data_IF_431623409906
#
_entry.id   IF_431623409906
#
_cell.length_a   1.000
_cell.length_b   1.000
_cell.length_c   1.000
_cell.angle_alpha   90.00
_cell.angle_beta   90.00
_cell.angle_gamma   90.00
#
_symmetry.space_group_name_H-M   'P 1'
#
loop_
_entity.id
_entity.type
_entity.pdbx_description
1 polymer ?
#
# COMPACT_ATOMS: atom_id res chain seq x y z
N UNK A 1 1.26 16.86 17.92
CA UNK A 1 0.47 15.95 18.83
C UNK A 1 -1.17 16.15 19.02
N UNK A 2 -2.00 15.53 18.67
CA UNK A 2 -3.50 15.91 18.65
C UNK A 2 -4.07 15.14 19.89
N UNK A 3 -4.51 15.93 20.63
CA UNK A 3 -5.04 15.63 21.72
C UNK A 3 -6.28 14.71 21.83
N UNK A 4 -6.04 13.58 22.18
CA UNK A 4 -7.24 12.46 22.63
C UNK A 4 -8.15 12.20 23.74
N UNK A 5 -9.08 13.80 23.47
CA UNK A 5 -10.25 14.04 24.02
C UNK A 5 -11.19 12.99 24.18
N UNK A 6 -11.63 11.80 24.10
CA UNK A 6 -12.80 11.06 24.38
C UNK A 6 -13.46 11.29 26.09
N UNK A 7 -14.66 12.10 25.77
CA UNK A 7 -15.43 12.43 26.42
C UNK A 7 -16.65 10.86 26.60
N UNK A 8 -16.31 9.54 27.19
CA UNK A 8 -17.04 8.52 27.11
C UNK A 8 -17.72 8.56 28.06
N UNK A 9 -18.99 8.93 28.84
CA UNK A 9 -19.39 8.51 29.63
C UNK A 9 -20.16 7.15 29.94
N UNK A 10 -19.68 5.79 30.11
CA UNK A 10 -20.11 4.21 30.27
C UNK A 10 -21.39 4.46 31.70
N UNK A 11 -22.25 5.09 31.74
CA UNK A 11 -23.01 4.11 33.18
C UNK A 11 -23.14 2.90 33.21
N UNK A 12 -22.41 1.86 33.95
CA UNK A 12 -22.64 0.91 34.17
C UNK A 12 -23.09 0.95 35.35
N UNK A 13 -24.25 0.15 35.78
CA UNK A 13 -25.28 0.15 37.08
C UNK A 13 -24.12 -0.78 38.43
N UNK A 14 -23.56 -0.45 39.42
CA UNK A 14 -23.18 -1.13 40.45
C UNK A 14 -21.74 -1.20 40.71
N UNK A 15 -20.89 -0.52 40.40
CA UNK A 15 -19.66 -0.45 41.09
C UNK A 15 -18.76 0.28 40.40
N UNK A 16 -18.37 0.98 42.04
CA UNK A 16 -17.33 2.18 41.52
C UNK A 16 -16.57 2.99 40.47
N UNK A 17 -16.63 3.96 39.55
CA UNK A 17 -15.99 4.38 38.09
C UNK A 17 -14.60 3.89 38.45
N UNK A 18 -14.03 2.98 37.35
CA UNK A 18 -12.49 2.90 37.10
C UNK A 18 -11.94 4.16 37.21
N UNK A 19 -10.93 4.55 37.71
CA UNK A 19 -10.08 5.41 37.54
C UNK A 19 -9.48 5.77 36.35
N UNK A 20 -9.25 4.67 36.07
CA UNK A 20 -8.40 4.40 34.42
C UNK A 20 -9.63 3.84 33.43
N UNK A 21 -9.30 4.70 32.03
CA UNK A 21 -10.60 4.09 30.89
C UNK A 21 -10.07 2.44 30.46
N UNK A 22 -10.86 1.43 30.25
CA UNK A 22 -10.73 0.27 29.21
C UNK A 22 -9.42 0.36 28.38
N UNK A 23 -8.30 -0.50 28.12
CA UNK A 23 -7.23 -0.56 27.39
C UNK A 23 -8.10 -1.18 26.04
N UNK A 24 -8.62 -1.49 26.12
CA UNK A 24 -9.92 -2.34 24.86
C UNK A 24 -11.34 -1.70 24.60
N UNK A 25 -11.73 -2.07 23.46
CA UNK A 25 -13.06 -1.74 23.32
C UNK A 25 -14.18 -3.33 24.32
N UNK A 26 -15.21 -2.49 24.49
CA UNK A 26 -15.90 -3.61 24.57
C UNK A 26 -16.93 -4.33 23.45
N UNK A 27 -17.18 -5.60 23.82
CA UNK A 27 -18.03 -5.80 22.49
C UNK A 27 -19.66 -5.64 22.61
N UNK A 28 -19.52 -5.47 24.02
CA UNK A 28 -20.91 -4.75 24.32
C UNK A 28 -21.45 -3.16 24.87
N UNK A 29 -20.34 -2.49 23.94
CA UNK A 29 -20.27 -1.13 23.90
C UNK A 29 -20.97 -0.72 22.54
N UNK A 30 -22.22 -0.25 22.56
CA UNK A 30 -22.96 -0.04 21.29
C UNK A 30 -22.24 0.98 20.15
N UNK A 31 -21.76 0.74 19.03
CA UNK A 31 -21.27 1.45 18.01
C UNK A 31 -22.11 2.16 17.20
N UNK A 32 -21.87 3.44 17.30
CA UNK A 32 -22.91 4.04 16.75
C UNK A 32 -22.45 4.51 14.89
N UNK A 33 -23.85 3.98 14.18
CA UNK A 33 -23.51 4.48 13.07
C UNK A 33 -23.96 6.31 12.90
N UNK A 34 -24.64 6.98 13.84
CA UNK A 34 -24.90 7.89 13.32
C UNK A 34 -23.42 8.86 13.75
N UNK A 35 -22.37 8.27 14.75
CA UNK A 35 -21.01 8.91 14.82
C UNK A 35 -20.06 8.97 13.97
N UNK A 36 -20.31 7.60 13.32
CA UNK A 36 -19.88 7.06 11.88
C UNK A 36 -19.89 8.08 10.38
N UNK A 37 -21.40 7.89 10.67
CA UNK A 37 -22.03 9.38 9.34
C UNK A 37 -21.34 10.11 9.84
N UNK A 38 -21.48 11.18 10.71
CA UNK A 38 -20.80 12.59 11.11
C UNK A 38 -19.20 12.68 10.97
N UNK A 39 -18.34 11.55 10.42
CA UNK A 39 -17.21 11.69 10.20
C UNK A 39 -17.17 11.90 8.93
N UNK A 40 -17.71 10.56 7.96
CA UNK A 40 -18.26 10.84 6.98
C UNK A 40 -18.58 11.67 5.79
N UNK A 41 -19.31 12.15 6.64
CA UNK A 41 -20.48 13.58 5.66
C UNK A 41 -19.27 15.01 5.84
N UNK A 42 -17.75 15.09 6.19
CA UNK A 42 -17.07 16.19 5.79
C UNK A 42 -16.55 16.06 4.45
N UNK A 43 -16.41 17.78 4.21
CA UNK A 43 -16.16 17.35 2.97
C UNK A 43 -14.47 18.01 2.23
N UNK A 44 -13.57 17.64 1.69
CA UNK A 44 -11.70 18.09 1.58
C UNK A 44 -12.59 19.19 0.19
N UNK A 45 -12.01 19.96 0.19
CA UNK A 45 -11.65 21.23 -0.76
C UNK A 45 -10.37 21.33 -1.45
N UNK A 46 -10.47 22.30 -2.27
CA UNK A 46 -9.18 22.59 -3.54
C UNK A 46 -8.08 23.17 -2.55
N UNK A 47 -8.69 24.01 -1.75
CA UNK A 47 -7.94 24.64 -0.72
C UNK A 47 -6.95 24.24 0.46
N UNK A 48 -7.67 22.95 0.78
CA UNK A 48 -7.27 21.87 1.82
C UNK A 48 -6.21 21.52 1.29
N UNK A 49 -6.19 21.17 -0.19
CA UNK A 49 -5.15 20.19 -0.69
C UNK A 49 -4.70 21.38 -2.07
N UNK A 50 -3.57 22.56 -1.64
CA UNK A 50 -3.45 23.45 -2.84
C UNK A 50 -2.03 22.62 -3.74
N UNK A 51 -1.56 21.83 -3.73
CA UNK A 51 -1.44 21.40 -5.01
C UNK A 51 -1.93 19.88 -5.09
N UNK A 52 -3.13 19.75 -5.11
CA UNK A 52 -3.47 18.69 -6.04
C UNK A 52 -4.56 19.60 -7.54
N UNK A 53 -4.32 18.96 -8.50
CA UNK A 53 -5.04 19.13 -9.50
C UNK A 53 -6.73 19.40 -9.27
N UNK A 54 -7.08 18.21 -8.39
CA UNK A 54 -8.38 18.78 -8.50
C UNK A 54 -9.00 18.00 -7.12
N UNK A 55 -10.56 18.70 -6.29
CA UNK A 55 -10.65 17.63 -5.03
C UNK A 55 -12.20 16.99 -6.19
N UNK A 56 -12.21 15.75 -6.39
CA UNK A 56 -12.99 15.15 -7.19
C UNK A 56 -13.96 14.46 -6.24
N UNK A 57 -15.03 14.34 -5.60
CA UNK A 57 -15.90 13.34 -4.77
C UNK A 57 -15.17 13.07 -3.72
N UNK A 58 -14.44 14.47 -2.63
CA UNK A 58 -13.61 14.27 -1.75
C UNK A 58 -12.38 13.78 -1.82
N UNK A 59 -12.37 13.30 -2.83
CA UNK A 59 -10.73 12.88 -3.55
C UNK A 59 -10.02 13.55 -3.84
N UNK A 60 -8.58 14.20 -3.48
CA UNK A 60 -7.70 15.06 -3.88
C UNK A 60 -6.85 13.81 -5.21
N UNK A 61 -6.69 15.18 -6.21
CA UNK A 61 -6.69 14.24 -7.68
C UNK A 61 -5.30 15.33 -7.66
N UNK A 62 -4.21 14.49 -7.73
CA UNK A 62 -2.54 15.08 -8.26
C UNK A 62 -2.44 14.66 -9.89
N UNK A 63 -1.70 15.85 -10.61
CA UNK A 63 -1.21 15.57 -11.40
C UNK A 63 0.24 15.50 -11.58
N UNK A 64 0.73 14.65 -11.81
CA UNK A 64 1.97 14.09 -11.22
C UNK A 64 3.02 14.43 -12.77
N UNK A 65 2.71 15.09 -13.89
CA UNK A 65 3.16 15.35 -15.01
C UNK A 65 3.52 17.22 -14.90
N UNK A 66 2.94 17.64 -13.61
CA UNK A 66 2.92 18.80 -13.46
C UNK A 66 4.02 19.48 -12.09
N UNK A 67 5.00 18.28 -12.07
CA UNK A 67 5.93 18.53 -10.90
C UNK A 67 7.30 18.14 -11.69
N UNK A 68 7.92 18.50 -11.40
CA UNK A 68 9.86 17.93 -11.30
C UNK A 68 10.04 16.94 -10.32
N UNK A 69 11.16 16.04 -10.55
CA UNK A 69 11.76 15.28 -9.25
C UNK A 69 12.61 15.86 -9.04
N UNK A 70 12.92 17.01 -9.70
CA UNK A 70 14.14 17.88 -9.50
C UNK A 70 14.32 18.81 -8.25
N UNK A 71 13.17 18.90 -8.13
CA UNK A 71 12.14 20.41 -7.23
C UNK A 71 12.24 19.58 -5.67
N UNK A 72 13.25 19.19 -4.62
CA UNK A 72 13.05 18.57 -3.54
C UNK A 72 12.02 19.08 -2.38
N UNK A 73 11.74 20.59 -2.57
CA UNK A 73 10.71 21.55 -1.43
C UNK A 73 9.50 21.18 -2.15
N UNK A 74 9.56 21.15 -3.37
CA UNK A 74 7.63 20.31 -4.21
C UNK A 74 7.65 19.01 -3.53
N UNK A 75 8.71 18.03 -3.92
CA UNK A 75 8.45 17.11 -3.46
C UNK A 75 7.97 16.55 -1.70
N UNK A 76 8.89 17.67 -0.97
CA UNK A 76 8.87 17.32 0.55
C UNK A 76 7.30 18.03 0.88
N UNK A 77 6.71 19.08 -0.16
CA UNK A 77 4.86 19.65 0.14
C UNK A 77 4.39 18.52 -0.47
N UNK A 78 4.09 17.99 -1.51
CA UNK A 78 3.47 16.67 -1.68
C UNK A 78 3.52 15.60 -1.00
N UNK A 79 4.73 15.32 -0.43
CA UNK A 79 4.56 14.07 0.59
C UNK A 79 3.87 14.61 2.10
N UNK A 80 4.17 16.16 2.57
CA UNK A 80 3.39 16.46 3.66
C UNK A 80 1.64 16.55 3.40
N UNK A 81 1.24 16.84 2.39
CA UNK A 81 0.21 16.78 1.61
C UNK A 81 -0.54 15.15 1.56
N UNK A 82 0.11 14.34 1.30
CA UNK A 82 -0.41 12.61 1.54
C UNK A 82 -0.02 12.59 2.72
N UNK A 83 0.78 12.94 3.43
CA UNK A 83 0.76 12.32 4.88
C UNK A 83 -0.79 12.68 5.52
N UNK A 84 -0.64 13.97 5.77
CA UNK A 84 -1.97 14.43 6.16
C UNK A 84 -3.45 14.16 5.65
N UNK A 85 -3.22 13.94 4.35
CA UNK A 85 -4.28 12.86 3.68
C UNK A 85 -4.90 11.97 4.02
N UNK A 86 -3.93 11.25 4.25
CA UNK A 86 -3.94 9.41 4.85
C UNK A 86 -4.60 9.86 6.38
N UNK A 87 -3.89 10.64 6.89
CA UNK A 87 -4.02 10.51 8.96
C UNK A 87 -5.51 11.00 8.88
N UNK A 88 -5.49 12.42 8.69
CA UNK A 88 -6.56 13.08 9.40
C UNK A 88 -7.37 13.76 8.16
N UNK A 89 -7.13 13.38 6.57
CA UNK A 89 -7.96 14.01 5.47
C UNK A 89 -9.06 12.57 5.11
N UNK A 90 -9.25 13.06 3.73
CA UNK A 90 -10.42 12.11 3.12
C UNK A 90 -9.83 10.38 3.24
N UNK A 91 -8.42 10.42 3.26
CA UNK A 91 -7.90 8.83 3.58
C UNK A 91 -7.74 8.20 2.16
N UNK A 92 -7.70 9.08 1.26
CA UNK A 92 -7.58 8.38 -0.24
C UNK A 92 -7.43 9.08 -1.17
N UNK A 93 -5.90 9.44 -2.45
CA UNK A 93 -5.76 10.24 -3.26
C UNK A 93 -5.70 9.49 -4.41
N UNK A 94 -5.93 10.36 -6.06
CA UNK A 94 -5.85 9.66 -7.00
C UNK A 94 -3.88 10.86 -7.92
N UNK A 95 -3.59 9.77 -8.28
CA UNK A 95 -2.15 10.50 -9.01
C UNK A 95 -2.73 9.92 -10.64
N UNK A 96 -2.72 11.07 -11.35
CA UNK A 96 -2.62 10.70 -12.82
C UNK A 96 -0.68 10.98 -13.11
N UNK A 97 -0.65 10.21 -14.09
CA UNK A 97 0.30 10.17 -14.41
C UNK A 97 1.71 9.48 -13.99
N UNK A 98 1.18 8.91 -12.99
CA UNK A 98 2.14 7.83 -12.16
C UNK A 98 2.99 7.39 -13.14
N UNK A 99 2.77 6.84 -14.31
CA UNK A 99 3.67 5.84 -15.26
C UNK A 99 3.51 6.98 -16.76
N UNK A 100 3.57 7.56 -17.02
CA UNK A 100 3.75 8.56 -18.59
C UNK A 100 4.41 8.06 -19.36
N UNK A 101 5.21 7.25 -19.61
CA UNK A 101 5.77 5.95 -20.65
C UNK A 101 4.91 4.51 -20.58
N UNK A 102 3.35 4.36 -20.85
CA UNK A 102 2.77 3.50 -21.25
C UNK A 102 3.45 1.80 -21.42
N UNK A 103 4.67 2.17 -22.42
CA UNK A 103 4.67 1.25 -22.71
C UNK A 103 5.77 0.47 -21.21
N UNK A 104 5.97 0.83 -20.70
CA UNK A 104 6.18 0.13 -19.02
C UNK A 104 5.07 -0.87 -18.43
N UNK A 105 3.72 -0.24 -18.66
CA UNK A 105 2.54 -0.97 -18.20
C UNK A 105 2.42 -1.60 -19.25
N UNK A 106 2.50 -2.03 -20.65
CA UNK A 106 2.51 -3.07 -21.75
C UNK A 106 3.59 -4.34 -21.48
N UNK A 107 4.52 -3.90 -21.15
CA UNK A 107 5.89 -4.64 -20.66
C UNK A 107 5.21 -5.56 -19.50
N UNK A 108 4.86 -4.77 -18.37
CA UNK A 108 4.21 -5.40 -17.43
C UNK A 108 2.96 -6.63 -17.27
N UNK A 109 2.23 -5.69 -18.82
CA UNK A 109 1.04 -6.81 -18.66
C UNK A 109 1.88 -7.83 -19.32
N UNK A 110 2.17 -8.08 -20.30
CA UNK A 110 2.98 -9.23 -21.03
C UNK A 110 3.52 -10.26 -19.57
N UNK A 111 4.66 -9.56 -19.12
CA UNK A 111 4.70 -10.59 -18.38
C UNK A 111 4.07 -11.02 -17.24
N UNK A 112 3.02 -10.31 -17.11
CA UNK A 112 1.07 -11.03 -16.47
C UNK A 112 0.84 -12.13 -17.21
N UNK A 113 0.44 -11.69 -18.33
CA UNK A 113 -0.03 -12.85 -18.94
C UNK A 113 0.80 -14.15 -19.44
N UNK A 114 2.02 -14.04 -19.23
CA UNK A 114 2.87 -15.55 -19.32
C UNK A 114 2.84 -16.39 -18.17
N UNK A 115 2.93 -14.90 -16.99
CA UNK A 115 2.81 -16.26 -15.36
C UNK A 115 1.42 -16.75 -15.75
N UNK A 116 0.17 -15.79 -16.31
CA UNK A 116 -1.37 -16.18 -15.83
C UNK A 116 -1.09 -17.90 -16.76
N UNK A 117 -0.70 -17.79 -18.14
CA UNK A 117 -0.53 -19.21 -18.82
C UNK A 117 0.16 -20.14 -18.24
N UNK A 118 1.56 -19.92 -17.78
CA UNK A 118 2.50 -20.77 -17.21
C UNK A 118 1.69 -21.02 -15.68
N UNK A 119 0.53 -20.57 -15.22
CA UNK A 119 -0.05 -21.33 -14.10
C UNK A 119 -1.70 -21.39 -14.22
N UNK A 120 -1.77 -21.88 -15.76
CA UNK A 120 -3.55 -22.11 -15.58
C UNK A 120 -3.74 -23.37 -15.92
N UNK A 121 -3.15 -24.31 -15.20
CA UNK A 121 -3.34 -25.67 -14.97
C UNK A 121 -3.39 -25.67 -13.48
N UNK A 122 -2.89 -24.99 -12.61
CA UNK A 122 -2.95 -24.69 -11.19
C UNK A 122 -3.60 -23.40 -10.79
N UNK A 123 -4.25 -22.06 -11.50
CA UNK A 123 -4.90 -21.05 -11.26
C UNK A 123 -6.15 -21.27 -10.05
N UNK A 124 -6.17 -21.01 -8.83
CA UNK A 124 -7.27 -20.87 -8.10
C UNK A 124 -8.46 -20.12 -7.94
N UNK A 125 -8.37 -19.00 -9.29
CA UNK A 125 -8.96 -17.76 -9.03
C UNK A 125 -8.73 -16.58 -8.38
N UNK A 126 -9.88 -15.93 -8.00
CA UNK A 126 -9.74 -14.82 -6.78
C UNK A 126 -10.49 -15.34 -5.28
N UNK A 127 -9.84 -15.63 -4.24
CA UNK A 127 -10.56 -15.71 -3.40
C UNK A 127 -11.50 -15.26 -2.39
N UNK A 128 -11.03 -13.95 -3.32
CA UNK A 128 -12.21 -13.09 -2.58
C UNK A 128 -13.55 -11.81 -3.75
N UNK A 129 -13.54 -13.16 -5.09
CA UNK A 129 -14.56 -12.75 -5.94
C UNK A 129 -15.54 -13.73 -5.45
N UNK A 130 -17.17 -13.52 -5.69
CA UNK A 130 -18.03 -14.92 -6.14
C UNK A 130 -18.30 -15.35 -7.10
N UNK A 131 -17.08 -14.76 -8.20
CA UNK A 131 -17.64 -14.83 -9.57
C UNK A 131 -16.07 -15.46 -9.98
N UNK A 132 -16.46 -16.88 -10.96
CA UNK A 132 -14.96 -16.82 -12.06
C UNK A 132 -14.66 -16.06 -12.78
N UNK A 133 -15.73 -14.84 -13.37
CA UNK A 133 -15.22 -13.56 -14.22
C UNK A 133 -13.66 -13.04 -13.93
N UNK A 134 -13.16 -13.06 -12.36
CA UNK A 134 -12.28 -12.88 -11.70
C UNK A 134 -11.16 -13.11 -11.59
N UNK A 135 -9.86 -12.91 -12.30
CA UNK A 135 -8.59 -13.81 -12.07
C UNK A 135 -7.44 -12.88 -11.23
N UNK A 136 -6.54 -13.52 -10.49
CA UNK A 136 -5.70 -12.66 -9.60
C UNK A 136 -4.09 -13.61 -9.83
N UNK A 137 -3.95 -12.77 -9.84
CA UNK A 137 -2.07 -13.15 -9.96
C UNK A 137 -1.83 -12.90 -8.29
N UNK A 138 -1.55 -13.90 -7.21
CA UNK A 138 -0.64 -13.46 -6.09
C UNK A 138 0.73 -13.67 -6.09
N UNK A 139 1.35 -12.20 -4.87
CA UNK A 139 2.78 -12.53 -5.37
C UNK A 139 3.21 -11.77 -6.65
N UNK A 140 2.16 -11.33 -7.03
CA UNK A 140 2.79 -10.81 -8.19
C UNK A 140 4.02 -10.22 -8.30
N UNK A 141 3.81 -9.07 -7.54
CA UNK A 141 5.57 -8.47 -7.09
C UNK A 141 6.89 -9.48 -7.39
N UNK A 142 6.89 -11.08 -6.75
CA UNK A 142 7.88 -11.72 -7.07
C UNK A 142 7.78 -12.59 -8.17
N UNK A 143 6.75 -12.78 -8.93
CA UNK A 143 6.54 -13.35 -10.00
C UNK A 143 7.06 -12.45 -11.21
N UNK A 144 6.85 -11.26 -10.81
CA UNK A 144 7.29 -10.60 -12.12
C UNK A 144 8.51 -10.59 -11.93
N UNK A 145 9.39 -10.45 -11.17
CA UNK A 145 10.64 -10.03 -11.01
C UNK A 145 11.59 -11.66 -11.71
N UNK A 146 10.53 -12.37 -11.11
CA UNK A 146 11.34 -13.77 -11.64
C UNK A 146 11.05 -14.35 -13.24
N UNK A 147 10.14 -13.60 -13.70
CA UNK A 147 9.52 -13.89 -14.87
C UNK A 147 10.21 -13.06 -15.93
N UNK A 148 10.29 -12.09 -15.67
CA UNK A 148 11.00 -10.70 -16.82
C UNK A 148 11.62 -9.66 -15.32
N UNK A 149 12.87 -10.01 -15.20
CA UNK A 149 13.12 -9.07 -14.03
C UNK A 149 13.60 -7.24 -15.15
N UNK A 150 14.02 -7.49 -16.58
CA UNK A 150 13.96 -6.13 -16.75
C UNK A 150 12.78 -5.39 -17.17
N UNK A 151 11.56 -6.06 -16.99
CA UNK A 151 10.43 -5.23 -16.92
C UNK A 151 9.89 -4.82 -15.61
N UNK A 152 10.40 -5.58 -14.80
CA UNK A 152 10.03 -5.20 -13.23
C UNK A 152 10.73 -3.89 -13.25
N UNK A 153 12.45 -4.62 -13.26
CA UNK A 153 13.33 -2.97 -12.83
C UNK A 153 12.71 -2.02 -13.31
N UNK A 154 12.51 -1.69 -14.04
CA UNK A 154 11.49 -0.25 -15.02
C UNK A 154 10.54 0.04 -14.16
N UNK A 155 9.65 -1.17 -14.02
CA UNK A 155 8.58 -0.81 -13.15
C UNK A 155 8.21 -0.13 -11.81
N UNK A 156 9.39 -0.95 -10.71
CA UNK A 156 9.80 -0.58 -9.85
C UNK A 156 10.54 0.49 -9.28
N UNK A 157 11.18 0.62 -10.59
CA UNK A 157 12.15 2.26 -10.76
C UNK A 157 11.55 3.36 -10.75
N UNK A 158 10.28 3.60 -10.22
CA UNK A 158 9.66 4.82 -10.67
C UNK A 158 9.83 5.86 -9.24
N UNK A 159 10.36 6.69 -9.10
CA UNK A 159 10.65 7.46 -7.85
C UNK A 159 9.47 7.82 -7.24
N UNK A 160 8.40 8.60 -8.43
CA UNK A 160 7.08 8.85 -7.60
C UNK A 160 6.22 7.75 -6.84
N UNK A 161 6.34 6.68 -7.38
CA UNK A 161 5.93 5.55 -6.15
C UNK A 161 6.97 5.42 -5.11
N UNK A 162 8.22 5.38 -5.25
CA UNK A 162 9.32 5.77 -4.09
C UNK A 162 8.86 7.10 -3.22
N UNK A 163 8.79 7.89 -3.56
CA UNK A 163 7.84 8.76 -2.57
C UNK A 163 6.67 9.36 -2.31
N UNK A 164 5.83 8.44 -2.96
CA UNK A 164 4.04 8.37 -1.79
C UNK A 164 4.51 7.34 -1.24
N UNK A 165 5.23 6.20 -1.44
CA UNK A 165 5.55 4.66 -0.36
C UNK A 165 6.04 5.88 0.91
N UNK A 166 7.42 6.38 0.87
CA UNK A 166 7.90 6.88 2.02
C UNK A 166 7.14 8.32 2.51
N UNK A 167 6.07 8.44 1.78
CA UNK A 167 5.13 9.78 2.48
C UNK A 167 4.30 9.44 3.37
N UNK A 168 4.14 8.01 3.91
CA UNK A 168 3.53 7.26 5.25
C UNK A 168 3.93 6.47 5.65
N UNK A 169 4.92 6.07 4.75
CA UNK A 169 5.72 4.85 5.57
C UNK A 169 7.10 5.25 5.75
N UNK A 170 7.81 6.23 5.35
CA UNK A 170 9.30 6.39 5.73
C UNK A 170 10.21 5.67 4.70
N UNK A 171 11.53 5.97 4.47
CA UNK A 171 12.23 5.35 3.51
C UNK A 171 12.57 3.75 3.38
N UNK A 172 12.18 3.32 4.91
CA UNK A 172 12.14 1.63 4.79
C UNK A 172 11.33 0.84 4.48
N UNK A 173 10.12 1.25 3.43
CA UNK A 173 9.13 0.45 3.43
C UNK A 173 9.48 -1.09 2.53
N UNK A 174 8.15 -2.06 2.63
CA UNK A 174 8.21 -2.96 1.63
C UNK A 174 7.47 -3.03 1.17
N UNK A 175 7.74 -3.30 -0.38
CA UNK A 175 6.15 -3.80 -1.13
C UNK A 175 5.96 -5.30 -1.40
N UNK A 176 4.67 -5.75 -1.24
CA UNK A 176 3.95 -6.40 -1.95
C UNK A 176 2.86 -6.29 -2.97
N UNK A 177 3.05 -7.04 -3.85
CA UNK A 177 1.33 -6.75 -5.02
C UNK A 177 1.11 -7.76 -5.63
N UNK A 178 -0.60 -7.75 -5.85
CA UNK A 178 -1.48 -8.60 -6.50
C UNK A 178 -1.55 -7.91 -8.09
N UNK A 179 -1.84 -8.65 -8.60
CA UNK A 179 -2.95 -8.09 -10.08
C UNK A 179 -4.30 -8.53 -9.99
N UNK A 180 -4.80 -7.87 -10.16
CA UNK A 180 -6.34 -8.57 -10.27
C UNK A 180 -7.07 -7.72 -11.35
N UNK A 181 -7.57 -8.96 -11.97
CA UNK A 181 -8.26 -8.93 -13.42
C UNK A 181 -10.25 -8.99 -13.14
N UNK A 182 -10.74 -7.96 -13.29
CA UNK A 182 -12.11 -8.30 -13.10
C UNK A 182 -12.94 -8.38 -14.50
N UNK A 183 -13.08 -9.14 -15.05
CA UNK A 183 -14.18 -9.17 -16.66
C UNK A 183 -15.38 -8.55 -16.15
N UNK A 184 -15.86 -7.77 -17.60
CA UNK A 184 -17.35 -7.81 -17.56
C UNK A 184 -18.04 -9.27 -16.80
N UNK A 185 -18.96 -8.33 -16.27
CA UNK A 185 -19.82 -9.27 -15.36
C UNK A 185 -19.15 -9.77 -13.87
N UNK A 186 -18.07 -9.13 -13.39
CA UNK A 186 -17.66 -9.78 -12.18
C UNK A 186 -17.89 -8.66 -11.38
N UNK A 187 -18.64 -9.73 -9.90
CA UNK A 187 -19.37 -9.18 -8.97
C UNK A 187 -18.24 -8.35 -8.15
N UNK A 188 -19.16 -7.52 -7.81
CA UNK A 188 -18.46 -6.09 -6.61
C UNK A 188 -17.98 -7.02 -5.16
N UNK A 189 -16.89 -6.89 -4.59
CA UNK A 189 -16.46 -6.63 -3.64
C UNK A 189 -17.55 -6.28 -2.30
N UNK A 190 -17.80 -7.02 -1.00
CA UNK A 190 -18.51 -6.35 0.17
C UNK A 190 -17.61 -5.14 0.66
N UNK A 191 -17.91 -3.89 1.80
CA UNK A 191 -17.29 -2.98 2.02
C UNK A 191 -16.50 -3.83 3.64
N UNK A 192 -14.83 -3.26 3.55
CA UNK A 192 -14.22 -3.49 4.08
C UNK A 192 -12.86 -3.04 4.91
N UNK A 193 -12.31 -3.38 5.76
CA UNK A 193 -11.08 -2.63 6.17
C UNK A 193 -10.53 -4.15 5.75
N UNK A 194 -9.02 -3.37 5.02
CA UNK A 194 -7.45 -4.60 5.12
C UNK A 194 -7.04 -4.57 6.25
N UNK A 195 -5.69 -5.14 5.90
CA UNK A 195 -4.84 -5.52 7.15
C UNK A 195 -4.87 -5.49 8.39
N UNK A 196 -3.98 -6.63 8.86
CA UNK A 196 -3.67 -7.25 10.16
C UNK A 196 -4.83 -7.19 10.86
N UNK A 197 -5.74 -6.47 11.57
CA UNK A 197 -6.58 -6.36 11.94
C UNK A 197 -8.26 -6.62 11.24
N UNK A 198 -8.14 -6.21 9.61
CA UNK A 198 -9.21 -6.31 8.44
C UNK A 198 -9.45 -7.62 8.19
N UNK A 199 -8.40 -8.74 8.38
CA UNK A 199 -8.94 -10.20 8.38
C UNK A 199 -9.60 -11.12 9.75
N UNK A 200 -9.15 -10.27 10.61
CA UNK A 200 -9.60 -10.85 12.10
C UNK A 200 -11.36 -10.65 11.96
N UNK A 201 -11.95 -11.34 13.07
CA UNK A 201 -13.29 -11.20 13.41
C UNK A 201 -13.32 -9.70 14.37
N UNK A 202 -14.37 -9.17 15.04
CA UNK A 202 -15.08 -8.08 16.03
C UNK A 202 -14.30 -8.74 16.92
N UNK A 203 -14.54 -10.27 17.69
CA UNK A 203 -14.19 -10.24 19.20
C UNK A 203 -12.83 -10.48 19.24
N UNK A 204 -12.21 -10.88 17.88
CA UNK A 204 -10.28 -10.88 18.01
C UNK A 204 -9.99 -9.40 18.25
N UNK A 205 -10.48 -8.44 17.36
CA UNK A 205 -9.90 -7.42 17.31
C UNK A 205 -10.37 -6.45 18.78
N UNK A 206 -11.50 -6.96 19.36
CA UNK A 206 -11.71 -6.17 20.83
C UNK A 206 -10.49 -6.67 21.71
N UNK A 207 -9.75 -7.90 21.40
CA UNK A 207 -8.88 -8.34 22.44
C UNK A 207 -7.76 -7.19 22.34
N UNK A 208 -7.05 -6.63 21.43
CA UNK A 208 -6.00 -5.72 20.91
C UNK A 208 -6.50 -4.27 21.36
N UNK A 209 -5.62 -3.88 22.02
CA UNK A 209 -5.61 -2.13 23.25
C UNK A 209 -5.97 -1.56 21.60
N UNK A 210 -7.24 -0.27 22.60
CA UNK A 210 -7.09 0.87 21.67
C UNK A 210 -5.84 1.59 20.88
N UNK A 211 -5.05 1.61 21.24
CA UNK A 211 -3.81 1.90 20.98
C UNK A 211 -3.31 1.24 19.04
N UNK A 212 -3.44 -0.18 19.23
CA UNK A 212 -2.56 -0.88 18.43
C UNK A 212 -4.07 -1.26 17.91
N UNK A 213 -4.74 -0.99 17.71
CA UNK A 213 -5.99 -0.75 16.84
C UNK A 213 -6.16 0.06 16.16
N UNK A 214 -5.67 1.19 16.31
CA UNK A 214 -5.05 2.91 15.97
C UNK A 214 -3.63 2.55 15.11
N UNK A 215 -2.79 2.21 15.95
CA UNK A 215 -1.02 1.55 15.20
C UNK A 215 -1.45 0.97 13.75
N UNK A 216 -2.45 -0.21 13.79
CA UNK A 216 -2.48 -1.13 12.76
C UNK A 216 -2.56 -0.66 11.42
N UNK A 217 -3.60 0.29 11.70
CA UNK A 217 -3.85 1.10 10.26
C UNK A 217 -2.95 2.22 10.10
N UNK A 218 -1.38 2.57 10.57
CA UNK A 218 -0.85 3.55 10.04
C UNK A 218 0.60 2.56 9.54
N UNK A 219 0.31 1.10 9.74
CA UNK A 219 1.56 0.35 9.38
C UNK A 219 1.49 -0.06 7.68
N UNK A 220 0.48 0.58 7.23
CA UNK A 220 0.46 -0.21 5.76
C UNK A 220 -0.09 1.05 4.55
N UNK A 221 0.09 1.15 3.30
CA UNK A 221 -0.45 1.91 2.58
C UNK A 221 -1.06 0.95 1.62
N UNK A 222 -2.29 1.28 0.88
CA UNK A 222 -2.65 0.61 -0.37
C UNK A 222 -2.56 1.45 -1.22
N UNK A 223 -2.50 1.17 -2.28
CA UNK A 223 -2.74 1.71 -3.84
C UNK A 223 -3.15 0.60 -4.91
N UNK A 224 -3.34 0.99 -5.96
CA UNK A 224 -3.76 0.29 -6.75
C UNK A 224 -3.04 1.41 -8.47
N UNK A 225 -2.51 0.91 -9.18
CA UNK A 225 -1.99 1.04 -10.13
C UNK A 225 -2.49 0.20 -11.59
N UNK A 226 -3.25 1.34 -12.64
CA UNK A 226 -4.14 1.39 -13.66
C UNK A 226 -3.61 0.50 -14.46
N UNK A 227 -3.46 -1.30 -15.37
CA UNK A 227 -2.88 -1.46 -15.85
C UNK A 227 -4.04 -1.67 -17.77
N UNK A 228 -4.96 -1.24 -17.55
CA UNK A 228 -6.25 -0.66 -18.27
C UNK A 228 -6.97 0.50 -18.15
N UNK A 229 -7.77 0.73 -19.04
CA UNK A 229 -8.33 2.03 -18.83
C UNK A 229 -9.88 1.54 -17.79
N UNK A 230 -9.85 2.23 -16.70
CA UNK A 230 -10.89 1.94 -16.16
C UNK A 230 -12.12 2.92 -16.04
N UNK A 231 -13.18 3.32 -16.64
CA UNK A 231 -14.30 4.55 -16.55
C UNK A 231 -15.06 3.73 -15.40
N UNK A 232 -16.15 4.56 -15.22
CA UNK A 232 -16.54 3.87 -13.88
C UNK A 232 -17.49 2.92 -14.21
N UNK A 233 -18.35 2.31 -15.50
CA UNK A 233 -18.48 1.30 -15.62
C UNK A 233 -17.91 0.17 -15.39
N UNK A 234 -16.47 0.14 -15.53
CA UNK A 234 -15.83 -1.34 -14.99
C UNK A 234 -15.62 -1.29 -13.83
N UNK A 235 -16.06 -0.63 -13.17
CA UNK A 235 -16.01 -0.93 -11.58
C UNK A 235 -15.00 -1.18 -10.77
N UNK A 236 -13.98 0.68 -10.91
CA UNK A 236 -13.25 1.04 -9.84
C UNK A 236 -13.33 0.92 -8.73
N UNK A 237 -12.25 0.73 -8.11
CA UNK A 237 -12.61 0.91 -6.73
C UNK A 237 -13.38 1.69 -5.38
N UNK A 238 -14.46 1.33 -4.91
CA UNK A 238 -15.42 2.77 -4.04
C UNK A 238 -14.71 2.91 -2.84
N UNK A 239 -15.10 4.13 -2.31
CA UNK A 239 -13.75 4.40 -0.87
C UNK A 239 -15.40 5.44 -0.54
N UNK A 240 -15.05 5.03 0.99
CA UNK A 240 -15.95 5.92 1.76
C UNK A 240 -15.39 7.29 2.59
N UNK A 241 -14.49 8.34 1.80
CA UNK A 241 -13.61 8.79 2.55
C UNK A 241 -14.12 9.10 4.03
N UNK A 242 -12.91 9.74 4.94
CA UNK A 242 -12.77 10.22 6.23
C UNK A 242 -13.18 8.47 7.13
N UNK A 243 -13.90 7.66 6.87
CA UNK A 243 -14.01 6.46 7.31
C UNK A 243 -12.94 5.57 8.20
N UNK A 244 -11.74 6.02 7.90
CA UNK A 244 -10.19 5.47 8.71
C UNK A 244 -10.38 6.19 9.74
N UNK A 245 -11.09 7.17 9.96
CA UNK A 245 -11.15 7.93 11.34
C UNK A 245 -11.48 7.31 12.29
N UNK A 246 -12.50 6.78 11.77
CA UNK A 246 -13.78 5.72 12.50
C UNK A 246 -13.26 5.04 13.74
N UNK A 247 -12.55 5.11 15.32
CA UNK A 247 -12.22 4.39 16.31
C UNK A 247 -12.38 2.84 16.11
N UNK A 248 -13.97 2.48 16.55
CA UNK A 248 -14.36 0.90 16.20
C UNK A 248 -14.51 0.54 14.59
N UNK A 249 -13.52 1.24 13.71
CA UNK A 249 -13.97 0.31 12.71
C UNK A 249 -13.68 -0.97 12.47
N UNK A 250 -12.79 -1.67 13.11
CA UNK A 250 -12.34 -2.92 12.54
C UNK A 250 -13.33 -3.67 13.37
N UNK A 251 -14.56 -3.06 14.17
CA UNK A 251 -15.33 -3.83 15.18
C UNK A 251 -16.60 -3.58 14.60
N UNK A 252 -17.01 -3.02 13.41
CA UNK A 252 -17.78 -1.96 13.15
C UNK A 252 -18.22 -2.37 11.55
N UNK A 253 -17.08 -2.64 10.54
CA UNK A 253 -17.53 -2.67 9.32
C UNK A 253 -18.09 -3.72 8.67
N UNK A 254 -18.16 -4.97 9.55
CA UNK A 254 -18.66 -6.35 9.04
C UNK A 254 -20.62 -5.90 9.30
N UNK A 255 -20.56 -4.84 10.53
CA UNK A 255 -22.16 -4.80 10.60
C UNK A 255 -23.35 -4.21 9.28
N UNK A 256 -24.07 -5.27 9.09
CA UNK A 256 -25.11 -4.43 8.55
C UNK A 256 -25.32 -2.72 7.92
N UNK A 257 -25.64 -2.46 8.88
CA UNK A 257 -26.12 -0.80 9.33
C UNK A 257 -25.14 -0.01 8.64
N UNK A 258 -23.81 -0.20 9.02
CA UNK A 258 -22.14 0.14 8.22
C UNK A 258 -22.02 -0.19 7.00
N UNK A 259 -22.40 -1.86 6.28
CA UNK A 259 -22.49 -1.91 5.15
C UNK A 259 -23.47 -1.02 3.71
N UNK A 260 -24.77 -0.86 4.97
CA UNK A 260 -26.16 0.23 4.66
C UNK A 260 -25.53 1.53 4.30
N UNK A 261 -24.56 2.16 5.15
CA UNK A 261 -24.45 3.37 5.03
C UNK A 261 -23.13 3.51 3.75
N UNK A 262 -22.80 2.52 3.92
CA UNK A 262 -21.49 2.34 2.81
C UNK A 262 -22.42 2.38 1.33
N UNK A 263 -23.03 1.13 1.28
CA UNK A 263 -23.88 1.33 -0.16
C UNK A 263 -24.24 2.46 -0.68
N UNK A 264 -24.77 3.87 0.39
CA UNK A 264 -25.62 4.50 0.00
C UNK A 264 -24.70 5.49 -0.36
N UNK A 265 -23.61 5.80 0.32
CA UNK A 265 -22.69 6.79 0.35
C UNK A 265 -21.16 6.87 -0.70
N UNK A 266 -20.51 5.44 -0.28
CA UNK A 266 -19.48 5.38 -1.14
C UNK A 266 -19.33 6.21 -2.90
N UNK A 267 -18.34 6.63 -3.03
CA UNK A 267 -17.66 7.43 -3.83
C UNK A 267 -16.54 6.62 -4.85
N UNK A 268 -16.67 7.13 -6.38
CA UNK A 268 -15.25 6.05 -7.19
C UNK A 268 -15.41 7.35 -8.31
N UNK A 269 -13.62 6.92 -9.04
CA UNK A 269 -13.17 7.67 -9.52
C UNK A 269 -12.63 6.92 -11.09
N UNK A 270 -13.14 7.77 -11.90
CA UNK A 270 -12.43 6.73 -13.38
C UNK A 270 -10.43 6.73 -13.26
N UNK A 271 -10.15 5.85 -13.28
CA UNK A 271 -8.41 5.85 -14.28
C UNK A 271 -7.87 5.52 -15.44
N UNK A 272 -7.57 6.51 -15.74
CA UNK A 272 -6.61 6.24 -17.20
C UNK A 272 -5.21 5.34 -16.74
N UNK A 273 -5.40 4.18 -17.71
CA UNK A 273 -3.98 3.40 -17.91
C UNK A 273 -2.77 3.92 -17.40
N UNK A 274 -2.13 3.67 -16.62
CA UNK A 274 -0.27 4.68 -16.17
C UNK A 274 -1.45 5.13 -14.86
N UNK A 275 -2.53 5.84 -14.37
CA UNK A 275 -2.66 6.65 -13.21
C UNK A 275 -2.37 5.69 -11.87
N UNK A 276 -2.47 6.18 -11.05
CA UNK A 276 -2.51 5.23 -9.88
C UNK A 276 -4.03 5.96 -9.09
N UNK A 277 -4.14 4.87 -7.49
CA UNK A 277 -4.97 5.61 -6.65
C UNK A 277 -4.38 4.76 -5.53
N UNK A 278 -4.47 6.17 -4.04
CA UNK A 278 -3.48 5.32 -2.99
C UNK A 278 -4.70 5.65 -1.59
N UNK A 279 -4.99 4.73 -0.78
CA UNK A 279 -5.70 5.17 0.54
C UNK A 279 -4.88 4.00 1.56
N UNK A 280 -5.58 4.67 2.82
CA UNK A 280 -5.55 4.20 4.20
C UNK A 280 -5.95 3.01 4.47
N UNK A 281 -5.08 1.62 4.53
CA UNK A 281 -6.35 0.17 4.46
C UNK A 281 -7.32 0.54 5.49
N UNK A 282 -7.02 0.55 6.38
CA UNK A 282 -8.39 1.16 7.57
C UNK A 282 -9.76 2.23 6.60
N UNK A 283 -9.42 2.38 6.05
CA UNK A 283 -10.91 3.08 4.58
C UNK A 283 -11.65 2.24 4.46
N UNK A 284 -12.86 2.49 4.16
CA UNK A 284 -13.92 1.46 4.05
C UNK A 284 -13.98 1.72 2.47
N UNK A 285 -13.55 0.46 1.90
CA UNK A 285 -13.51 0.03 0.23
C UNK A 285 -13.85 -0.98 -0.16
N UNK A 286 -14.76 -1.26 -1.53
CA UNK A 286 -14.33 -2.74 -2.16
C UNK A 286 -14.30 -2.27 -3.61
N UNK A 287 -13.97 -3.48 -4.11
CA UNK A 287 -13.54 -3.42 -5.80
C UNK A 287 -15.15 -2.84 -6.01
N UNK A 288 -15.74 -2.38 -7.35
CA UNK A 288 -16.53 -2.61 -8.10
C UNK A 288 -17.11 -3.34 -8.44
N UNK A 289 -18.35 -3.67 -9.29
CA UNK A 289 -18.67 -4.60 -10.07
C UNK A 289 -17.95 -4.05 -11.67
N UNK A 290 -17.86 -5.03 -12.54
CA UNK A 290 -18.01 -4.30 -13.77
C UNK A 290 -18.77 -4.89 -14.77
N UNK A 291 -19.26 -3.74 -15.30
CA UNK A 291 -20.67 -3.07 -15.57
C UNK A 291 -20.63 -3.26 -16.91
N UNK A 292 -19.43 -2.90 -17.78
CA UNK A 292 -18.77 -2.98 -18.91
C UNK A 292 -19.10 -4.37 -19.81
N UNK A 293 -19.50 -4.30 -21.20
CA UNK A 293 -19.15 -4.68 -21.99
C UNK A 293 -17.81 -5.60 -22.59
N UNK A 294 -16.92 -4.91 -22.60
CA UNK A 294 -15.48 -5.18 -23.18
C UNK A 294 -14.53 -4.69 -23.06
N UNK A 295 -14.56 -4.50 -21.47
CA UNK A 295 -13.51 -3.85 -20.74
C UNK A 295 -13.00 -4.51 -19.56
N UNK A 296 -11.83 -5.83 -19.87
CA UNK A 296 -11.08 -6.18 -18.63
C UNK A 296 -10.40 -5.45 -17.46
N UNK A 297 -11.16 -5.41 -16.63
CA UNK A 297 -10.15 -4.12 -16.18
C UNK A 297 -8.89 -4.86 -15.22
N UNK A 298 -7.85 -4.07 -15.32
CA UNK A 298 -6.63 -4.81 -15.16
C UNK A 298 -6.18 -3.92 -14.32
N UNK A 299 -5.81 -4.35 -12.71
CA UNK A 299 -4.80 -3.27 -12.10
C UNK A 299 -3.73 -4.08 -11.09
N UNK A 300 -2.61 -3.57 -10.82
CA UNK A 300 -1.36 -3.95 -9.96
C UNK A 300 -1.95 -3.48 -8.30
N UNK A 301 -2.61 -4.32 -7.54
CA UNK A 301 -2.89 -4.03 -6.48
C UNK A 301 -1.72 -4.25 -5.85
N UNK A 302 -1.16 -2.74 -5.24
CA UNK A 302 0.54 -2.75 -4.08
C UNK A 302 -0.20 -2.13 -2.82
N UNK A 303 0.72 -3.00 -2.45
CA UNK A 303 0.48 -3.26 -0.83
C UNK A 303 1.92 -3.21 0.05
N UNK A 304 1.87 -2.00 0.65
CA UNK A 304 3.16 -1.65 1.53
C UNK A 304 3.36 -1.28 2.51
N UNK A 305 4.09 -2.10 3.20
CA UNK A 305 4.24 -2.26 4.24
C UNK A 305 5.36 -1.42 4.45
N UNK A 306 4.98 -0.78 6.52
CA UNK A 306 6.08 -0.05 6.99
C UNK A 306 7.18 -1.19 7.60
N UNK A 307 8.25 -0.29 7.69
CA UNK A 307 9.34 -1.57 8.66
C UNK A 307 9.22 -2.14 9.63
N UNK A 308 8.24 -1.72 10.32
CA UNK A 308 7.85 -1.96 11.67
C UNK A 308 6.24 -2.71 11.94
N UNK A 309 5.62 -2.72 10.26
CA UNK A 309 4.55 -3.67 10.53
C UNK A 309 5.50 -5.30 9.50
N UNK A 310 4.14 -6.36 9.68
CA UNK A 310 4.56 -7.33 8.91
C UNK A 310 3.52 -7.05 7.76
N UNK A 311 4.45 -7.80 6.69
CA UNK A 311 3.91 -7.27 5.00
C UNK A 311 3.34 -8.40 5.01
N UNK A 312 2.16 -8.53 3.80
CA UNK A 312 0.73 -9.61 3.23
C UNK A 312 1.71 -10.97 3.02
N UNK A 313 2.89 -10.55 2.54
CA UNK A 313 3.09 -11.36 1.08
C UNK A 313 5.14 -11.69 2.34
N UNK A 314 4.95 -13.09 2.03
CA UNK A 314 7.00 -12.86 2.71
C UNK A 314 7.56 -12.76 0.73
N UNK A 315 8.61 -11.64 0.71
CA UNK A 315 8.98 -11.62 -0.54
C UNK A 315 10.73 -12.01 0.15
N UNK A 316 11.43 -12.80 -0.87
CA UNK A 316 12.22 -13.48 -0.87
C UNK A 316 13.06 -12.04 -1.59
N UNK A 317 14.13 -11.15 -1.31
CA UNK A 317 14.88 -10.34 -1.78
C UNK A 317 16.33 -10.98 -2.71
N UNK A 318 16.35 -12.44 -2.41
CA UNK A 318 17.97 -13.19 -2.76
C UNK A 318 17.49 -13.38 -4.31
N UNK A 319 16.99 -14.08 -4.45
CA UNK A 319 16.46 -14.38 -5.62
C UNK A 319 16.09 -13.10 -6.52
N UNK A 320 15.59 -12.27 -6.17
CA UNK A 320 15.38 -10.97 -7.08
C UNK A 320 16.24 -10.18 -7.35
N UNK A 321 17.34 -10.01 -6.16
CA UNK A 321 18.58 -9.35 -6.59
C UNK A 321 19.28 -9.83 -7.27
N UNK A 322 19.40 -11.69 -7.67
CA UNK A 322 20.24 -11.94 -8.34
C UNK A 322 19.99 -12.01 -9.82
N UNK A 323 18.74 -11.66 -9.84
CA UNK A 323 17.81 -11.49 -11.28
C UNK A 323 17.82 -10.16 -11.59
N UNK A 324 17.95 -9.35 -10.71
CA UNK A 324 17.64 -7.75 -11.41
C UNK A 324 19.29 -6.87 -11.25
N UNK A 325 20.30 -7.84 -10.92
CA UNK A 325 21.46 -6.60 -10.17
C UNK A 325 22.08 -6.40 -11.44
N UNK A 326 22.38 -6.98 -12.73
CA UNK A 326 22.62 -6.39 -13.66
C UNK A 326 21.65 -5.31 -14.46
N UNK A 327 20.07 -4.99 -14.14
CA UNK A 327 19.33 -4.28 -14.67
C UNK A 327 20.09 -2.57 -13.75
N UNK A 328 19.94 -3.14 -12.29
CA UNK A 328 20.62 -2.19 -11.75
C UNK A 328 21.80 -1.60 -11.76
N UNK A 329 22.57 -1.97 -12.35
CA UNK A 329 23.85 -1.76 -13.13
C UNK A 329 23.77 -1.29 -13.99
N UNK A 330 22.76 -1.35 -15.45
CA UNK A 330 22.57 -0.93 -16.37
C UNK A 330 22.24 0.58 -15.85
N UNK A 331 21.28 0.85 -15.31
CA UNK A 331 20.66 1.71 -14.96
C UNK A 331 21.57 2.67 -14.21
N UNK A 332 22.53 2.16 -13.61
CA UNK A 332 23.72 3.05 -12.83
C UNK A 332 24.37 3.76 -14.00
N UNK A 333 24.72 2.88 -14.80
CA UNK A 333 26.05 3.13 -16.15
C UNK A 333 24.95 4.14 -16.99
N UNK A 334 24.17 5.08 -16.93
CA UNK A 334 23.45 5.95 -17.90
C UNK A 334 23.71 7.13 -16.53
N UNK A 335 24.25 6.97 -15.72
CA UNK A 335 24.68 8.14 -14.76
C UNK A 335 23.72 9.09 -13.90
N UNK A 336 24.22 10.23 -13.71
CA UNK A 336 23.17 10.52 -12.16
C UNK A 336 21.94 11.23 -12.91
N UNK A 337 21.44 11.04 -14.24
CA UNK A 337 19.98 10.87 -14.49
C UNK A 337 19.16 10.13 -14.06
N UNK A 338 19.55 9.10 -13.78
CA UNK A 338 18.98 7.74 -13.63
C UNK A 338 18.91 7.02 -12.07
N UNK A 339 19.88 7.86 -11.16
CA UNK A 339 20.08 7.58 -9.94
C UNK A 339 18.97 7.42 -9.22
N UNK A 340 17.62 8.14 -9.47
CA UNK A 340 16.29 7.73 -8.42
C UNK A 340 15.73 6.60 -8.89
N UNK A 341 15.80 6.68 -9.97
CA UNK A 341 15.17 4.90 -10.02
C UNK A 341 15.93 3.99 -10.13
N UNK A 342 17.31 3.99 -9.72
CA UNK A 342 18.40 3.45 -8.97
C UNK A 342 17.85 3.08 -7.50
N UNK A 343 17.79 4.22 -6.65
CA UNK A 343 17.47 4.32 -5.23
C UNK A 343 15.62 3.69 -5.51
N UNK A 344 15.09 4.14 -5.83
CA UNK A 344 13.63 3.38 -6.20
C UNK A 344 13.33 2.27 -5.91
N UNK A 345 14.38 1.05 -6.97
CA UNK A 345 14.16 -0.34 -7.36
C UNK A 345 15.25 -0.84 -6.44
N UNK A 346 15.93 -0.15 -5.29
CA UNK A 346 16.86 -0.76 -4.32
C UNK A 346 15.73 -0.81 -3.03
N UNK A 347 15.01 0.45 -2.94
CA UNK A 347 14.47 0.61 -1.92
C UNK A 347 12.92 -0.54 -2.07
N UNK A 348 12.58 -0.95 -3.42
CA UNK A 348 11.81 -1.77 -3.64
C UNK A 348 11.65 -3.44 -3.38
N UNK A 349 13.86 -3.64 -3.79
CA UNK A 349 14.03 -4.87 -4.07
C UNK A 349 14.52 -5.39 -2.18
N UNK A 350 15.24 -4.63 -1.66
CA UNK A 350 15.76 -4.91 -0.18
C UNK A 350 14.81 -4.02 1.02
N UNK A 351 15.63 -4.81 2.27
CA UNK A 351 14.53 -4.34 3.42
C UNK A 351 15.89 -3.04 3.58
N UNK A 352 15.25 -1.99 3.97
CA UNK A 352 16.19 -0.81 4.60
C UNK A 352 16.37 -0.56 6.11
N UNK A 353 15.04 -1.23 7.08
CA UNK A 353 15.75 -1.46 8.19
C UNK A 353 16.47 -2.95 8.63
N UNK A 354 17.51 -2.59 9.61
CA UNK A 354 18.29 -3.67 9.77
C UNK A 354 17.95 -4.37 10.73
N UNK A 355 17.14 -4.27 11.55
CA UNK A 355 16.36 -5.48 12.39
C UNK A 355 15.19 -6.06 11.42
N UNK A 356 14.93 -7.52 12.07
CA UNK A 356 15.90 -8.34 12.91
C UNK A 356 17.18 -8.48 12.45
N UNK A 357 18.24 -8.70 13.31
CA UNK A 357 19.86 -8.67 13.17
C UNK A 357 20.15 -9.44 14.74
N UNK A 358 21.36 -10.11 14.68
CA UNK A 358 22.12 -10.47 15.54
C UNK A 358 23.47 -9.34 15.76
N UNK A 359 23.43 -8.26 16.84
CA UNK A 359 24.55 -7.96 16.95
C UNK A 359 25.58 -8.13 17.34
N UNK A 360 25.91 -9.58 17.77
CA UNK A 360 26.97 -10.52 18.16
C UNK A 360 27.69 -10.85 16.88
N UNK A 361 27.04 -10.93 15.57
CA UNK A 361 27.47 -11.52 14.88
C UNK A 361 28.02 -10.51 12.97
N UNK A 362 26.80 -9.46 13.79
CA UNK A 362 26.50 -7.72 13.28
C UNK A 362 26.41 -6.89 14.47
N UNK A 363 27.66 -6.07 14.76
CA UNK A 363 28.02 -5.12 15.52
C UNK A 363 27.08 -3.99 15.88
N UNK A 364 26.80 -3.09 16.09
CA UNK A 364 25.89 -1.84 16.05
C UNK A 364 27.39 -1.06 15.34
N UNK A 365 26.76 0.17 14.83
CA UNK A 365 27.89 0.60 13.90
C UNK A 365 28.66 2.02 14.77
N UNK A 366 29.54 2.93 15.14
CA UNK A 366 29.89 3.55 15.61
C UNK A 366 29.07 4.49 16.18
N UNK A 367 29.51 4.77 17.64
CA UNK A 367 28.00 5.84 18.33
C UNK A 367 26.94 4.45 18.69
N UNK A 368 26.75 3.04 18.59
CA UNK A 368 25.69 2.83 18.23
C UNK A 368 24.66 2.68 17.96
N UNK A 369 24.62 3.37 16.47
CA UNK A 369 24.07 2.93 15.80
C UNK A 369 23.44 1.98 14.97
N UNK A 370 22.65 1.36 14.33
CA UNK A 370 21.96 0.36 13.85
C UNK A 370 22.90 -0.48 12.88
N UNK A 371 23.11 -1.16 12.53
CA UNK A 371 24.29 -1.81 11.70
C UNK A 371 23.49 -1.65 10.22
N UNK A 372 24.50 -2.15 9.28
CA UNK A 372 24.17 -2.03 7.86
C UNK A 372 22.69 -2.38 7.47
N UNK A 373 21.76 -2.28 6.43
CA UNK A 373 20.64 -2.90 6.38
C UNK A 373 20.98 -3.48 4.98
N UNK A 374 20.42 -4.08 4.21
CA UNK A 374 20.41 -4.85 2.86
C UNK A 374 20.21 -3.60 1.94
N UNK A 375 19.43 -2.78 1.85
CA UNK A 375 19.30 -1.57 1.08
C UNK A 375 21.19 -0.71 0.96
N UNK A 376 21.13 -0.76 2.10
CA UNK A 376 22.49 -0.21 2.35
C UNK A 376 23.93 -0.91 1.45
N UNK A 377 23.58 -2.38 1.93
CA UNK A 377 24.86 -3.30 1.22
C UNK A 377 24.39 -3.15 -0.17
N UNK A 378 23.04 -3.32 -0.93
CA UNK A 378 23.39 -2.90 -1.99
C UNK A 378 24.21 -1.86 -2.22
N UNK A 379 23.72 -0.50 -2.17
CA UNK A 379 23.97 0.95 -2.34
C UNK A 379 26.04 0.37 -2.57
N UNK A 380 26.40 0.29 -1.70
CA UNK A 380 27.73 -0.27 -1.32
C UNK A 380 28.46 -1.55 -2.31
N UNK A 381 27.53 -2.36 -2.29
CA UNK A 381 27.94 -3.28 -3.72
C UNK A 381 28.21 -2.43 -5.59
N UNK A 382 27.24 -1.71 -5.36
CA UNK A 382 26.85 -0.69 -6.68
C UNK A 382 28.05 0.10 -6.38
N UNK A 383 28.67 0.78 -5.57
CA UNK A 383 29.97 1.63 -5.41
C UNK A 383 31.16 1.31 -5.63
N UNK A 384 31.21 -0.13 -5.26
CA UNK A 384 32.28 -1.03 -5.19
C UNK A 384 32.34 -1.73 -6.75
N UNK A 385 31.31 -1.76 -7.45
CA UNK A 385 31.08 -2.34 -8.43
C UNK A 385 31.05 -4.26 -8.84
N UNK A 386 30.46 -4.37 -7.65
CA UNK A 386 29.96 -5.94 -7.60
C UNK A 386 29.80 -6.81 -8.42
N UNK A 387 30.14 -7.72 -8.98
CA UNK A 387 29.24 -8.68 -9.80
C UNK A 387 27.83 -9.30 -9.08
N UNK A 388 26.96 -10.17 -9.99
CA UNK A 388 25.70 -10.67 -9.15
C UNK A 388 25.84 -11.42 -8.26
N UNK A 389 27.10 -12.64 -8.54
CA UNK A 389 27.72 -13.41 -7.32
C UNK A 389 28.37 -12.94 -6.09
N UNK A 390 28.70 -11.61 -6.47
CA UNK A 390 29.10 -10.99 -5.07
C UNK A 390 27.80 -10.33 -4.11
N UNK A 391 27.25 -9.57 -5.08
CA UNK A 391 25.81 -8.98 -4.53
C UNK A 391 24.90 -9.83 -3.74
N UNK A 392 24.82 -11.59 -4.22
CA UNK A 392 24.34 -12.21 -3.72
C UNK A 392 24.73 -13.10 -2.56
N UNK A 393 26.19 -12.71 -3.00
CA UNK A 393 27.19 -13.89 -1.77
C UNK A 393 26.87 -13.09 -0.37
N UNK A 394 27.33 -11.70 -0.54
CA UNK A 394 27.11 -10.63 0.42
C UNK A 394 26.04 -10.43 1.35
N UNK A 395 24.25 -10.88 0.54
CA UNK A 395 23.10 -10.42 0.85
C UNK A 395 23.01 -11.58 2.01
N UNK A 396 23.45 -12.57 1.25
CA UNK A 396 23.22 -14.38 1.37
C UNK A 396 23.81 -13.75 3.07
N UNK A 397 25.34 -14.08 2.74
CA UNK A 397 25.92 -13.92 4.31
C UNK A 397 25.46 -12.95 5.50
N UNK A 398 25.10 -11.74 5.08
CA UNK A 398 24.24 -10.51 5.79
C UNK A 398 22.98 -11.26 6.44
N UNK A 399 22.04 -12.12 5.89
CA UNK A 399 20.86 -12.85 6.46
C UNK A 399 21.71 -13.64 7.15
N UNK A 400 22.83 -14.75 7.11
CA UNK A 400 23.17 -15.40 7.92
C UNK A 400 23.90 -15.09 9.26
N UNK A 401 24.30 -14.02 9.21
CA UNK A 401 25.09 -13.50 10.34
C UNK A 401 23.45 -12.82 11.31
N UNK A 402 22.46 -12.42 10.39
CA UNK A 402 21.54 -11.94 10.87
C UNK A 402 20.30 -13.10 12.10
N UNK A 403 20.89 -14.15 12.10
CA UNK A 403 20.80 -15.12 12.98
C UNK A 403 20.91 -15.75 13.88
N UNK A 404 20.07 -15.59 14.77
CA UNK A 404 20.37 -16.32 16.17
C UNK A 404 21.18 -17.53 16.62
#
# INVERSE_FOLDING_TARGET
MASLHTNGTSETNGSGKRPIPSRAWSMDEPISVKDFAGLCEQTATKDDYPLAAAVEKNIPVYDLSSFSLDDANVIEQLQDEWNHLLLSGPGVFAVKNLYTDLSVIDAANKAYDDIIAAEASSAKGDHFAASSANSRIWNSFSKHGMADPRSFAVYYSNPWLSHICAAWLGPAYRITAQVNIVRPGGAPQVSHRDYHLGFQTADACARFPKVMQVASQLLTLQGAVAHSDMPLSSGPTRFLPFSQRFPKGYMAYRRPEFNEYFLSRWVSLPLAKGDGVFFNPALFHAAGANESSDIDRSANLVQISSAFGKPMETVDALPLVERCWDEIKAMKKQGESKAREVQALIAALAEGYPFPTNLDKRPPAPGGMAPESEQDLLRRGLEEGWSTEQAVANLKQMREDSKA
#
